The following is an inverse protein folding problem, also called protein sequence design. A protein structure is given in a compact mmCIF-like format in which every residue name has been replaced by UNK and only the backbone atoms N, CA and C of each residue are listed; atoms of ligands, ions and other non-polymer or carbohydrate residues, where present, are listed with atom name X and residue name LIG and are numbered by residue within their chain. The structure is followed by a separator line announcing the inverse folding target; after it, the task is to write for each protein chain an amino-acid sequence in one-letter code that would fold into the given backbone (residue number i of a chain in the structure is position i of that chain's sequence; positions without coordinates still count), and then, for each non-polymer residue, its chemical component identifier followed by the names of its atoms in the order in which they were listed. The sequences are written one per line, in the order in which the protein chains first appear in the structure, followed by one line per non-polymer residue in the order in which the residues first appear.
data_IF_684243493118
#
_entry.id   IF_684243493118
#
_cell.length_a   1.000
_cell.length_b   1.000
_cell.length_c   1.000
_cell.angle_alpha   90.00
_cell.angle_beta   90.00
_cell.angle_gamma   90.00
#
_symmetry.space_group_name_H-M   'P 1'
#
loop_
_entity.id
_entity.type
_entity.pdbx_description
1 polymer ?
#
# COMPACT_ATOMS: atom_id res chain seq x y z
N UNK A 1 -9.81 6.49 9.94
CA UNK A 1 -10.10 5.64 8.14
C UNK A 1 -8.97 5.56 7.37
N UNK A 2 -8.97 4.56 6.46
CA UNK A 2 -7.95 4.83 5.74
C UNK A 2 -8.37 4.85 4.77
N UNK A 3 -7.85 5.13 3.60
CA UNK A 3 -7.93 6.31 2.71
C UNK A 3 -7.02 5.33 1.09
N UNK A 4 -7.53 5.18 0.00
CA UNK A 4 -6.35 4.83 -0.99
C UNK A 4 -7.21 5.58 -2.12
N UNK A 5 -6.04 5.94 -2.91
CA UNK A 5 -6.36 6.61 -4.52
C UNK A 5 -5.75 6.12 -5.86
N UNK A 6 -6.51 6.82 -6.84
CA UNK A 6 -5.96 6.36 -8.14
C UNK A 6 -5.18 7.90 -8.87
N UNK A 7 -4.12 7.86 -8.85
CA UNK A 7 -3.44 9.14 -9.06
C UNK A 7 -3.07 9.75 -10.61
N UNK A 8 -3.18 10.41 -11.52
CA UNK A 8 -2.65 10.22 -12.75
C UNK A 8 -1.80 11.76 -12.87
N UNK A 9 -0.46 11.57 -13.15
CA UNK A 9 0.77 12.85 -13.22
C UNK A 9 0.78 12.82 -14.91
N UNK A 10 1.20 14.40 -15.26
CA UNK A 10 1.70 14.60 -16.22
C UNK A 10 0.26 14.40 -17.59
N UNK A 11 -0.98 15.19 -17.35
CA UNK A 11 -1.89 15.51 -17.70
C UNK A 11 -1.91 16.81 -18.82
N UNK A 12 -1.97 16.74 -19.90
CA UNK A 12 -1.80 17.40 -20.77
C UNK A 12 -1.80 19.07 -20.41
N UNK A 13 -0.83 19.91 -20.20
CA UNK A 13 -1.21 21.49 -19.71
C UNK A 13 -0.63 21.27 -18.22
N UNK A 14 -0.35 20.10 -17.42
CA UNK A 14 0.06 20.25 -15.93
C UNK A 14 1.04 20.67 -15.67
N UNK A 15 1.14 21.84 -15.32
CA UNK A 15 2.68 22.81 -14.42
C UNK A 15 3.53 22.37 -13.62
N UNK A 16 4.38 22.79 -13.17
CA UNK A 16 4.94 22.15 -12.07
C UNK A 16 4.21 22.76 -10.60
N UNK A 17 3.61 23.71 -10.53
CA UNK A 17 2.38 23.75 -9.35
C UNK A 17 1.42 23.13 -9.44
N UNK A 18 0.81 22.73 -10.30
CA UNK A 18 0.07 22.15 -10.09
C UNK A 18 -0.15 20.77 -9.77
N UNK A 19 1.29 20.19 -10.50
CA UNK A 19 2.10 18.93 -10.08
C UNK A 19 2.17 19.35 -8.26
N UNK A 20 2.64 20.20 -7.60
CA UNK A 20 3.48 20.19 -6.22
C UNK A 20 1.81 20.74 -5.43
N UNK A 21 0.63 20.86 -6.13
CA UNK A 21 -0.60 21.29 -5.56
C UNK A 21 -1.32 19.52 -5.13
N UNK A 22 -0.95 18.91 -6.39
CA UNK A 22 -1.06 17.15 -5.89
C UNK A 22 -0.29 16.50 -5.13
N UNK A 23 1.52 16.88 -4.67
CA UNK A 23 1.57 16.19 -3.84
C UNK A 23 1.45 16.69 -2.38
N UNK A 24 1.04 18.42 -2.43
CA UNK A 24 0.39 18.60 -0.90
C UNK A 24 -0.88 18.11 -0.41
N UNK A 25 -1.80 18.02 -1.41
CA UNK A 25 -2.98 17.17 -1.64
C UNK A 25 -2.90 15.95 -0.78
N UNK A 26 -1.58 14.97 -1.24
CA UNK A 26 -1.30 13.58 -0.83
C UNK A 26 -0.74 13.69 0.80
N UNK A 27 0.17 14.43 0.72
CA UNK A 27 0.45 14.37 2.45
C UNK A 27 -0.63 15.25 3.19
N UNK A 28 -1.53 16.36 2.60
CA UNK A 28 -2.59 16.90 4.07
C UNK A 28 -3.80 15.49 3.76
N UNK A 29 -3.98 14.53 3.21
CA UNK A 29 -4.89 13.43 2.99
C UNK A 29 -4.23 12.38 3.88
N UNK A 30 -2.99 11.96 3.71
CA UNK A 30 -2.01 10.98 3.97
C UNK A 30 -2.67 9.37 3.68
N UNK A 31 -2.76 9.38 2.28
CA UNK A 31 -3.18 8.14 1.82
C UNK A 31 -2.46 7.17 2.45
N UNK A 32 -3.10 6.31 3.28
CA UNK A 32 -2.01 4.46 3.40
C UNK A 32 -1.54 4.04 1.97
N UNK A 33 -2.06 4.55 0.78
CA UNK A 33 -1.50 3.73 -0.58
C UNK A 33 -2.31 4.70 -1.49
N UNK A 34 -1.49 4.78 -2.59
CA UNK A 34 -2.03 4.93 -3.94
C UNK A 34 -1.73 4.14 -5.22
N UNK A 35 -2.18 4.12 -5.77
CA UNK A 35 -2.32 3.79 -7.64
C UNK A 35 -1.94 5.12 -8.78
N UNK A 36 -0.21 4.83 -9.15
CA UNK A 36 -0.17 6.50 -9.23
C UNK A 36 0.54 6.18 -10.91
N UNK A 37 0.05 6.54 -12.31
CA UNK A 37 0.11 6.25 -13.43
C UNK A 37 1.09 7.61 -13.72
N UNK A 38 1.56 7.88 -15.11
CA UNK A 38 1.93 8.70 -16.20
C UNK A 38 0.54 8.91 -17.06
N UNK A 39 0.42 10.35 -17.53
CA UNK A 39 -1.10 9.75 -18.20
C UNK A 39 -0.63 9.54 -19.35
N UNK A 40 -1.50 9.09 -20.24
CA UNK A 40 -1.33 8.16 -21.55
C UNK A 40 -2.37 8.58 -22.50
N UNK A 41 -2.45 9.04 -23.75
CA UNK A 41 -3.55 9.05 -24.47
C UNK A 41 -4.23 8.49 -24.73
N UNK A 42 -5.70 8.44 -24.45
CA UNK A 42 -6.62 7.68 -24.80
C UNK A 42 -7.48 7.87 -26.20
N UNK A 43 -7.63 7.39 -27.50
CA UNK A 43 -8.15 7.64 -28.18
C UNK A 43 -9.75 8.05 -27.92
N UNK A 44 -10.01 8.98 -28.91
CA UNK A 44 -11.31 9.81 -28.97
C UNK A 44 -11.76 10.23 -27.13
N UNK A 45 -10.97 10.56 -26.86
CA UNK A 45 -10.65 11.56 -25.20
C UNK A 45 -10.98 13.13 -25.46
N UNK A 46 -11.48 14.17 -25.06
CA UNK A 46 -11.10 15.37 -25.31
C UNK A 46 -9.34 15.53 -24.84
N UNK A 47 -8.69 14.65 -24.18
CA UNK A 47 -7.67 15.06 -23.43
C UNK A 47 -6.23 15.13 -23.85
N UNK A 48 -7.02 13.79 -25.24
CA UNK A 48 -6.03 12.82 -26.00
C UNK A 48 -6.09 14.04 -27.35
N UNK A 49 -6.71 15.17 -27.22
CA UNK A 49 -6.64 16.25 -28.86
C UNK A 49 -6.01 17.60 -28.00
N UNK A 50 -5.40 17.81 -26.80
CA UNK A 50 -4.81 18.25 -26.31
C UNK A 50 -3.28 18.71 -26.86
N UNK A 51 -2.69 19.88 -27.01
CA UNK A 51 -1.51 19.99 -28.15
C UNK A 51 -0.39 20.02 -27.13
N UNK A 52 -0.89 20.45 -25.52
CA UNK A 52 0.67 21.21 -24.54
C UNK A 52 0.58 19.70 -23.81
N UNK A 53 1.00 18.77 -24.29
CA UNK A 53 1.71 17.49 -24.05
C UNK A 53 3.05 17.98 -23.06
N UNK A 54 2.97 16.93 -21.88
CA UNK A 54 4.09 17.34 -21.07
C UNK A 54 4.88 16.37 -21.38
N UNK A 55 6.13 16.53 -21.53
CA UNK A 55 7.37 15.81 -21.80
C UNK A 55 7.46 14.29 -21.37
N UNK A 56 7.93 12.86 -21.84
CA UNK A 56 7.51 11.73 -21.54
C UNK A 56 8.83 11.87 -20.35
N UNK A 57 9.80 12.33 -20.50
CA UNK A 57 10.89 12.61 -19.16
C UNK A 57 9.81 13.23 -17.74
N UNK A 58 9.45 14.27 -18.26
CA UNK A 58 8.83 15.08 -16.72
C UNK A 58 8.28 14.02 -16.29
N UNK A 59 6.96 13.65 -17.44
CA UNK A 59 6.17 12.41 -16.69
C UNK A 59 6.90 11.43 -15.17
N UNK A 60 7.82 11.13 -16.16
CA UNK A 60 8.89 9.94 -15.02
C UNK A 60 8.77 10.85 -14.51
N UNK A 61 10.18 11.94 -14.34
CA UNK A 61 10.26 12.27 -13.06
C UNK A 61 9.19 12.95 -11.94
N UNK A 62 7.79 13.70 -12.36
CA UNK A 62 6.69 13.66 -11.15
C UNK A 62 6.09 12.10 -10.92
N UNK A 63 6.20 11.26 -11.96
CA UNK A 63 5.95 10.01 -11.38
C UNK A 63 6.50 9.41 -10.04
N UNK A 64 8.12 9.40 -10.21
CA UNK A 64 9.23 9.11 -9.17
C UNK A 64 8.92 9.79 -8.21
N UNK A 65 8.86 11.16 -8.15
CA UNK A 65 8.36 11.96 -6.35
C UNK A 65 7.15 11.66 -6.07
N UNK A 66 5.85 11.40 -6.69
CA UNK A 66 5.28 11.04 -6.27
C UNK A 66 4.97 9.65 -5.45
N UNK A 67 5.57 8.61 -6.12
CA UNK A 67 5.79 6.96 -5.60
C UNK A 67 6.60 7.52 -4.40
N UNK A 68 7.95 8.28 -4.40
CA UNK A 68 9.03 8.17 -3.01
C UNK A 68 7.68 8.78 -1.88
N UNK A 69 7.38 9.92 -2.17
CA UNK A 69 6.27 10.77 -0.97
C UNK A 69 5.06 8.95 -0.51
N UNK A 70 4.92 8.52 -1.44
CA UNK A 70 3.94 7.70 -1.01
C UNK A 70 4.46 6.37 -0.59
N UNK A 71 5.37 6.01 -0.56
CA UNK A 71 6.37 4.88 0.34
C UNK A 71 6.79 5.51 1.05
N UNK A 72 7.00 7.02 1.30
CA UNK A 72 7.08 7.81 3.21
C UNK A 72 5.81 7.36 3.50
N UNK A 73 4.87 7.59 3.32
CA UNK A 73 3.56 7.83 3.94
C UNK A 73 2.77 6.36 4.29
N UNK A 74 3.07 5.34 3.17
CA UNK A 74 2.87 4.13 3.49
C UNK A 74 3.40 2.89 4.51
N UNK A 75 5.25 3.48 4.85
CA UNK A 75 6.08 2.84 5.70
C UNK A 75 5.44 3.66 6.90
N UNK A 76 4.94 5.27 6.95
CA UNK A 76 4.59 5.47 8.56
C UNK A 76 3.20 4.86 8.87
N UNK A 77 2.29 5.08 8.05
CA UNK A 77 1.13 4.37 8.39
C UNK A 77 1.51 2.72 9.01
N UNK A 78 2.27 2.02 7.91
CA UNK A 78 2.58 0.72 8.62
C UNK A 78 3.04 0.78 10.28
N UNK A 79 3.89 1.39 10.28
CA UNK A 79 4.76 1.93 11.49
C UNK A 79 4.37 1.86 12.60
N UNK A 80 3.01 3.54 12.27
CA UNK A 80 1.99 3.51 13.65
C UNK A 80 1.28 1.96 13.75
N UNK A 81 1.11 1.01 12.90
CA UNK A 81 -0.25 -0.16 13.13
C UNK A 81 1.09 -0.92 14.45
N UNK A 82 2.37 -0.56 14.56
CA UNK A 82 3.17 -1.69 15.67
C UNK A 82 2.71 -1.31 17.04
N UNK A 83 1.99 -2.43 17.97
CA UNK A 83 1.63 -2.81 18.95
C UNK A 83 -0.25 -2.46 18.86
N UNK A 84 -0.64 -2.50 18.05
CA UNK A 84 -2.04 -2.47 17.83
C UNK A 84 -2.50 -3.73 17.92
N UNK A 85 -3.71 -4.09 18.35
CA UNK A 85 -4.42 -5.22 18.60
C UNK A 85 -5.19 -5.18 17.24
N UNK A 86 -5.59 -6.29 16.61
CA UNK A 86 -6.59 -6.75 15.54
C UNK A 86 -7.14 -7.69 15.41
N UNK A 87 -7.88 -7.91 14.23
CA UNK A 87 -8.07 -9.23 13.91
C UNK A 87 -7.75 -9.42 12.09
N UNK A 88 -7.49 -10.42 11.77
CA UNK A 88 -6.91 -11.05 10.39
C UNK A 88 -7.73 -11.91 9.98
N UNK A 89 -8.34 -11.43 8.52
CA UNK A 89 -9.06 -12.77 7.94
C UNK A 89 -7.39 -13.49 7.20
N UNK A 90 -7.44 -14.72 7.39
CA UNK A 90 -6.52 -15.52 6.70
C UNK A 90 -6.64 -15.95 5.40
N UNK A 91 -5.99 -15.56 3.99
CA UNK A 91 -5.62 -15.81 2.95
C UNK A 91 -5.45 -16.99 2.34
N UNK A 92 -4.49 -16.95 2.80
CA UNK A 92 -3.46 -18.35 2.47
C UNK A 92 -2.36 -18.75 3.53
N UNK A 93 -1.55 -20.03 3.37
CA UNK A 93 -0.64 -19.88 3.65
C UNK A 93 0.56 -19.37 3.15
N UNK A 94 1.72 -18.86 3.88
CA UNK A 94 2.63 -17.71 3.44
C UNK A 94 4.00 -18.79 3.32
N UNK A 95 4.98 -18.12 2.75
CA UNK A 95 6.44 -18.83 3.06
C UNK A 95 6.87 -18.49 4.33
N UNK A 96 7.23 -19.53 4.81
CA UNK A 96 8.12 -20.06 6.48
C UNK A 96 9.08 -18.98 6.64
N UNK A 97 9.15 -18.27 7.53
CA UNK A 97 9.87 -17.13 8.36
C UNK A 97 11.45 -17.28 8.38
N UNK A 98 12.12 -17.01 9.04
CA UNK A 98 13.11 -17.63 8.90
C UNK A 98 13.28 -17.28 10.54
N UNK A 99 13.60 -18.78 10.51
CA UNK A 99 13.30 -19.56 12.85
C UNK A 99 11.77 -19.74 13.14
N UNK A 100 11.07 -20.27 12.21
CA UNK A 100 10.00 -21.02 12.16
C UNK A 100 10.55 -22.23 12.77
N UNK A 101 9.81 -23.16 13.87
CA UNK A 101 9.74 -24.41 13.91
C UNK A 101 9.05 -24.94 13.37
N UNK A 102 8.98 -26.33 12.98
CA UNK A 102 8.58 -27.64 12.64
C UNK A 102 6.82 -27.71 13.36
N UNK A 103 6.80 -27.07 14.21
CA UNK A 103 5.09 -27.02 15.09
C UNK A 103 4.26 -25.76 14.38
N UNK A 104 5.11 -24.93 13.84
CA UNK A 104 4.53 -23.51 13.31
C UNK A 104 4.41 -23.71 12.08
N UNK A 105 3.27 -23.00 11.22
CA UNK A 105 3.00 -22.88 10.26
C UNK A 105 2.76 -21.04 9.92
N UNK A 106 3.07 -20.47 8.88
CA UNK A 106 3.36 -19.43 8.52
C UNK A 106 2.05 -19.11 7.56
N UNK A 107 0.93 -18.06 7.83
CA UNK A 107 0.07 -17.49 7.05
C UNK A 107 -0.06 -16.42 7.03
N UNK A 108 -0.42 -15.90 5.88
CA UNK A 108 -1.08 -14.39 5.57
C UNK A 108 -2.24 -14.09 5.31
N UNK A 109 -2.90 -13.05 5.95
CA UNK A 109 -4.04 -12.36 5.67
C UNK A 109 -4.31 -11.31 5.61
N UNK A 110 -5.17 -10.51 6.07
CA UNK A 110 -5.78 -8.62 6.13
C UNK A 110 -6.49 -8.16 7.00
N UNK A 111 -6.08 -7.33 7.52
CA UNK A 111 -6.62 -6.35 8.72
C UNK A 111 -8.33 -6.00 8.20
N UNK A 112 -8.78 -5.52 8.70
CA UNK A 112 -10.02 -4.29 8.44
C UNK A 112 -9.24 -3.19 7.86
N UNK A 113 -8.47 -2.77 7.97
CA UNK A 113 -7.94 -1.59 6.68
C UNK A 113 -7.04 -1.98 5.59
N UNK A 114 -7.09 -3.16 5.13
CA UNK A 114 -6.55 -3.70 4.04
C UNK A 114 -5.19 -4.25 4.43
N UNK A 115 -4.40 -3.99 5.10
CA UNK A 115 -2.83 -4.01 5.78
C UNK A 115 -2.74 -5.76 5.63
N UNK A 116 -1.63 -5.90 4.60
CA UNK A 116 -0.72 -7.58 4.78
C UNK A 116 -0.39 -7.70 6.26
N UNK A 117 -1.19 -8.82 6.84
CA UNK A 117 -0.78 -9.21 7.91
C UNK A 117 0.04 -10.64 7.83
N UNK A 118 1.18 -11.07 7.89
CA UNK A 118 1.92 -12.18 8.26
C UNK A 118 1.69 -12.42 9.71
N UNK A 119 1.41 -13.77 9.94
CA UNK A 119 1.22 -14.49 11.17
C UNK A 119 2.16 -16.21 11.37
N UNK A 120 2.40 -16.59 12.31
CA UNK A 120 2.82 -18.10 12.62
C UNK A 120 1.86 -18.33 13.65
N UNK A 121 1.19 -19.33 12.98
CA UNK A 121 0.31 -20.38 13.69
C UNK A 121 0.78 -21.50 14.26
N UNK A 122 -0.09 -22.44 15.34
CA UNK A 122 0.46 -23.73 15.76
C UNK A 122 -0.25 -24.41 14.62
N UNK A 123 0.79 -25.76 13.68
CA UNK A 123 0.12 -26.63 12.54
C UNK A 123 -1.34 -26.79 13.02
N UNK A 124 -1.88 -26.90 11.62
CA UNK A 124 -3.55 -27.68 11.39
C UNK A 124 -4.09 -26.78 12.24
N UNK A 125 -4.01 -25.84 12.58
CA UNK A 125 -5.19 -24.37 13.16
C UNK A 125 -5.20 -23.87 11.93
N UNK A 126 -4.65 -23.51 11.16
CA UNK A 126 -4.39 -22.06 9.89
C UNK A 126 -5.19 -22.60 8.95
N UNK A 127 -6.36 -21.98 8.65
CA UNK A 127 -7.23 -21.97 7.07
C UNK A 127 -7.85 -20.74 6.85
N UNK A 128 -7.61 -20.80 4.89
CA UNK A 128 -8.56 -19.14 4.56
C UNK A 128 -10.07 -19.88 5.04
N UNK A 129 -9.63 -18.08 5.12
CA UNK A 129 -11.36 -17.65 5.80
C UNK A 129 -11.65 -17.58 7.18
N UNK A 130 -10.90 -18.38 8.18
CA UNK A 130 -10.36 -18.23 9.77
C UNK A 130 -10.30 -16.66 9.90
N UNK A 131 -10.77 -15.95 10.92
CA UNK A 131 -10.77 -14.71 11.22
C UNK A 131 -9.69 -15.19 12.54
N UNK A 132 -8.65 -14.62 13.35
CA UNK A 132 -7.48 -14.44 14.04
C UNK A 132 -7.36 -13.45 15.11
N UNK A 133 -6.98 -13.37 16.08
CA UNK A 133 -6.93 -11.70 16.83
C UNK A 133 -5.43 -12.25 17.14
N UNK A 134 -5.11 -10.90 16.29
CA UNK A 134 -3.21 -10.53 17.03
C UNK A 134 -3.13 -9.39 17.29
N UNK A 135 -1.90 -9.36 17.70
CA UNK A 135 -1.04 -8.02 18.28
C UNK A 135 -0.05 -7.70 16.61
N UNK A 136 0.28 -6.70 16.29
CA UNK A 136 1.22 -6.28 15.36
C UNK A 136 2.39 -6.04 16.16
N UNK A 137 3.67 -6.68 15.97
CA UNK A 137 4.96 -6.57 16.56
C UNK A 137 6.10 -6.10 15.53
N UNK A 138 5.84 -6.23 14.16
CA UNK A 138 6.56 -5.28 13.63
C UNK A 138 6.23 -5.02 12.24
N UNK A 139 6.71 -3.43 11.72
CA UNK A 139 6.31 -3.31 10.59
C UNK A 139 7.71 -3.91 9.06
N UNK A 140 6.86 -4.56 8.85
CA UNK A 140 8.10 -4.42 7.04
C UNK A 140 7.34 -3.39 5.81
N UNK A 141 8.16 -3.21 4.86
CA UNK A 141 8.32 -2.59 3.62
C UNK A 141 7.41 -2.31 3.23
N UNK A 142 5.99 -3.67 2.62
CA UNK A 142 4.27 -3.64 2.67
C UNK A 142 4.29 -4.58 3.29
N UNK A 143 4.61 -4.27 4.11
CA UNK A 143 3.37 -6.08 5.59
C UNK A 143 3.86 -5.37 6.77
N UNK A 144 2.75 -6.29 7.74
CA UNK A 144 3.08 -6.69 8.68
C UNK A 144 3.33 -7.94 9.59
N UNK A 145 3.89 -7.88 10.71
CA UNK A 145 4.02 -9.23 11.73
C UNK A 145 3.31 -9.13 12.34
N UNK A 146 2.23 -9.80 12.71
CA UNK A 146 1.19 -10.30 13.98
C UNK A 146 1.94 -11.40 14.32
N UNK A 147 1.50 -11.63 16.08
CA UNK A 147 1.58 -12.54 16.96
C UNK A 147 0.43 -13.05 17.38
N UNK A 148 -0.39 -14.09 17.45
CA UNK A 148 -1.73 -14.35 17.94
C UNK A 148 -1.89 -13.91 19.66
N UNK A 149 -2.67 -13.26 19.51
CA UNK A 149 -3.27 -12.87 20.83
C UNK A 149 -4.21 -13.91 22.05
N UNK A 150 -3.66 -14.49 22.56
CA UNK A 150 -4.11 -15.52 23.68
C UNK A 150 -5.12 -14.48 24.37
#
# INVERSE_FOLDING_TARGET
IALSTDLIVGFPGETEEQFQETLDAVRAVNFMSSFSFCYSDRPGTAASRHTDKVEPAEKLRRLERLQALQEDLSSDWLKARVGCKTDILLEGASRKQDGEDAATESWQGRDPWGDAVNVSLPAGIGKPGLIVPVIIVTAKKHSLIGELRG
#
